data_IF_161198179133
#
_entry.id   IF_161198179133
#
_cell.length_a   1.000
_cell.length_b   1.000
_cell.length_c   1.000
_cell.angle_alpha   90.00
_cell.angle_beta   90.00
_cell.angle_gamma   90.00
#
_symmetry.space_group_name_H-M   'P 1'
#
loop_
_entity.id
_entity.type
_entity.pdbx_description
1 polymer ?
#
# COMPACT_ATOMS: atom_id res chain seq x y z
N UNK A 1 -55.90 -7.68 -77.54
CA UNK A 1 -53.91 -7.86 -77.36
C UNK A 1 -53.68 -7.79 -76.00
N UNK A 2 -52.80 -8.80 -75.34
CA UNK A 2 -51.26 -8.95 -75.55
C UNK A 2 -50.44 -7.31 -74.98
N UNK A 3 -50.06 -7.03 -74.03
CA UNK A 3 -49.48 -7.74 -72.75
C UNK A 3 -49.50 -6.74 -71.64
N UNK A 4 -49.14 -7.32 -70.13
CA UNK A 4 -48.90 -8.37 -69.49
C UNK A 4 -47.12 -7.87 -68.87
N UNK A 5 -47.48 -7.17 -67.71
CA UNK A 5 -46.12 -6.70 -67.13
C UNK A 5 -46.29 -6.65 -65.42
N UNK A 6 -45.29 -7.52 -64.50
CA UNK A 6 -45.44 -7.15 -63.12
C UNK A 6 -44.40 -6.31 -62.49
N UNK A 7 -44.34 -6.08 -60.87
CA UNK A 7 -43.42 -5.39 -60.26
C UNK A 7 -44.33 -6.13 -58.80
N UNK A 8 -42.86 -5.87 -57.74
CA UNK A 8 -42.83 -6.45 -56.64
C UNK A 8 -41.92 -5.30 -55.62
N UNK A 9 -41.61 -5.38 -54.21
CA UNK A 9 -42.90 -5.94 -53.18
C UNK A 9 -43.72 -4.39 -52.68
N UNK A 10 -43.48 -4.65 -51.60
CA UNK A 10 -42.95 -4.56 -50.11
C UNK A 10 -43.43 -4.79 -49.15
N UNK A 11 -43.39 -5.44 -48.12
CA UNK A 11 -44.08 -5.07 -46.73
C UNK A 11 -42.80 -4.29 -46.10
N UNK A 12 -43.14 -3.50 -44.85
CA UNK A 12 -41.96 -3.11 -43.86
C UNK A 12 -42.31 -3.48 -42.53
N UNK A 13 -41.37 -4.22 -41.83
CA UNK A 13 -41.38 -4.98 -40.29
C UNK A 13 -40.41 -3.52 -39.49
N UNK A 14 -41.08 -3.00 -38.88
CA UNK A 14 -40.40 -1.82 -38.18
C UNK A 14 -39.75 -2.81 -36.65
N UNK A 15 -38.57 -2.75 -36.57
CA UNK A 15 -37.59 -3.29 -35.78
C UNK A 15 -37.63 -1.74 -34.86
N UNK A 16 -38.04 -2.28 -33.15
CA UNK A 16 -37.93 -1.03 -32.26
C UNK A 16 -36.29 -1.34 -31.79
N UNK A 17 -35.58 -0.21 -32.73
CA UNK A 17 -34.15 -0.08 -31.83
C UNK A 17 -34.11 1.02 -31.00
N UNK A 18 -34.05 0.38 -29.92
CA UNK A 18 -33.75 0.67 -28.39
C UNK A 18 -32.61 1.26 -28.10
N UNK A 19 -32.48 2.61 -28.24
CA UNK A 19 -31.37 3.53 -28.24
C UNK A 19 -31.06 3.44 -26.48
N UNK A 20 -29.84 2.96 -26.09
CA UNK A 20 -29.58 2.75 -24.85
C UNK A 20 -29.48 4.59 -24.74
N UNK A 21 -29.19 5.41 -23.28
CA UNK A 21 -29.05 6.28 -22.75
C UNK A 21 -27.92 6.42 -22.14
N UNK A 22 -26.68 6.78 -22.57
CA UNK A 22 -25.35 6.51 -21.99
C UNK A 22 -25.83 6.98 -20.01
N UNK A 23 -25.75 6.21 -19.33
CA UNK A 23 -26.05 6.73 -18.21
C UNK A 23 -24.55 7.03 -17.23
N UNK A 24 -24.25 7.45 -16.67
CA UNK A 24 -22.90 8.15 -16.23
C UNK A 24 -23.00 7.31 -14.62
N UNK A 25 -21.43 6.94 -14.09
CA UNK A 25 -21.58 6.04 -12.78
C UNK A 25 -22.36 7.65 -11.89
N UNK A 26 -23.41 6.97 -11.19
CA UNK A 26 -24.02 7.81 -9.77
C UNK A 26 -22.95 7.30 -9.03
N UNK A 27 -22.82 8.02 -7.68
CA UNK A 27 -22.48 8.12 -6.57
C UNK A 27 -23.27 7.38 -5.91
N UNK A 28 -23.02 5.93 -5.46
CA UNK A 28 -23.28 5.46 -4.77
C UNK A 28 -22.12 5.52 -3.04
N UNK A 29 -22.80 5.83 -2.03
CA UNK A 29 -22.09 6.50 -0.95
C UNK A 29 -20.66 5.64 -0.44
N UNK A 30 -19.74 6.08 -0.17
CA UNK A 30 -18.93 5.38 0.55
C UNK A 30 -18.89 4.25 1.54
N UNK A 31 -18.68 2.96 1.68
CA UNK A 31 -18.81 2.24 2.42
C UNK A 31 -17.93 2.52 3.58
N UNK A 32 -18.01 3.11 4.27
CA UNK A 32 -18.11 3.66 5.66
C UNK A 32 -17.18 1.88 6.37
N UNK A 33 -15.85 2.36 7.10
CA UNK A 33 -15.13 0.96 7.33
C UNK A 33 -15.62 0.64 8.87
N UNK A 34 -16.70 -0.21 8.99
CA UNK A 34 -17.49 -0.65 10.24
C UNK A 34 -16.53 -1.19 11.01
N UNK A 35 -15.24 -2.29 10.15
CA UNK A 35 -14.64 -3.19 11.54
C UNK A 35 -12.95 -3.13 10.66
N UNK A 36 -12.45 -3.84 11.69
CA UNK A 36 -10.80 -3.66 11.73
C UNK A 36 -10.25 -4.85 10.45
N UNK A 37 -9.43 -4.85 10.14
CA UNK A 37 -9.06 -6.12 8.77
C UNK A 37 -8.28 -6.90 10.13
N UNK A 38 -8.61 -8.92 10.23
CA UNK A 38 -7.84 -9.20 10.84
C UNK A 38 -6.94 -10.36 9.99
N UNK A 39 -5.60 -10.43 10.45
CA UNK A 39 -4.81 -11.68 9.72
C UNK A 39 -5.18 -12.61 9.54
N UNK A 40 -5.19 -13.95 9.05
CA UNK A 40 -5.21 -15.17 8.67
C UNK A 40 -4.42 -15.90 7.57
N UNK A 41 -2.83 -16.44 8.43
CA UNK A 41 -2.50 -16.89 6.94
C UNK A 41 -2.13 -16.20 6.12
N UNK A 42 -1.42 -15.89 4.70
CA UNK A 42 -1.53 -15.28 4.04
C UNK A 42 -2.29 -14.17 3.51
N UNK A 43 -2.87 -13.64 4.52
CA UNK A 43 -4.80 -13.25 3.91
C UNK A 43 -5.00 -12.69 4.83
N UNK A 44 -5.17 -10.68 4.64
CA UNK A 44 -6.11 -10.06 5.45
C UNK A 44 -7.81 -10.35 5.21
N UNK A 45 -8.32 -10.12 6.02
CA UNK A 45 -9.82 -10.71 6.19
C UNK A 45 -11.10 -9.67 6.69
N UNK A 46 -11.83 -9.01 6.43
CA UNK A 46 -12.29 -8.38 6.75
C UNK A 46 -13.31 -8.79 7.38
N UNK A 47 -14.72 -7.98 8.57
CA UNK A 47 -15.89 -8.40 9.33
C UNK A 47 -16.81 -10.02 8.89
N UNK A 48 -16.63 -10.37 7.27
CA UNK A 48 -17.38 -11.03 6.70
C UNK A 48 -16.52 -12.39 6.21
N UNK A 49 -14.81 -12.39 6.76
CA UNK A 49 -14.45 -13.17 6.17
C UNK A 49 -13.85 -13.20 4.23
N UNK A 50 -14.01 -12.03 4.05
CA UNK A 50 -13.79 -11.97 2.50
C UNK A 50 -12.42 -11.18 2.46
N UNK A 51 -12.15 -11.75 1.42
CA UNK A 51 -9.95 -11.49 1.26
C UNK A 51 -10.39 -9.92 0.49
N UNK A 52 -9.58 -9.49 1.28
CA UNK A 52 -9.07 -7.87 0.86
C UNK A 52 -8.27 -7.68 0.26
N UNK A 53 -7.95 -7.08 -0.90
CA UNK A 53 -6.96 -6.69 -1.68
C UNK A 53 -7.13 -4.94 -1.89
N UNK A 54 -5.94 -4.13 -1.47
CA UNK A 54 -5.77 -2.90 -0.79
C UNK A 54 -4.33 -2.21 -1.99
N UNK A 55 -5.35 -0.92 -2.68
CA UNK A 55 -4.56 -0.32 -3.73
C UNK A 55 -4.56 1.00 -2.91
N UNK A 56 -3.44 2.15 -3.12
CA UNK A 56 -3.33 3.24 -2.60
C UNK A 56 -2.33 3.75 -2.90
N UNK A 57 -2.07 5.04 -1.64
CA UNK A 57 -0.56 5.80 -1.52
C UNK A 57 -0.20 6.24 -0.26
N UNK A 58 0.88 6.51 -0.85
CA UNK A 58 1.81 7.29 0.43
C UNK A 58 1.65 8.82 0.51
N UNK A 59 1.28 9.35 2.22
CA UNK A 59 1.08 10.88 2.60
C UNK A 59 1.57 10.68 3.82
N UNK A 60 3.12 11.16 3.85
CA UNK A 60 3.94 11.03 4.64
C UNK A 60 4.97 12.42 4.81
N UNK A 61 4.13 13.23 6.20
CA UNK A 61 4.67 14.58 6.52
C UNK A 61 6.12 13.94 6.91
N UNK A 62 6.83 14.54 6.76
CA UNK A 62 8.92 14.89 7.16
C UNK A 62 8.73 15.98 7.96
N UNK A 63 8.07 16.88 7.70
CA UNK A 63 9.01 17.90 8.73
C UNK A 63 8.26 18.96 9.74
N UNK A 64 8.22 19.36 10.69
CA UNK A 64 7.63 19.90 12.18
C UNK A 64 7.58 21.26 11.63
N UNK A 65 5.99 21.51 11.88
CA UNK A 65 5.51 20.60 12.96
C UNK A 65 4.54 19.94 11.95
N UNK A 66 4.34 18.70 12.78
CA UNK A 66 3.73 17.80 11.63
C UNK A 66 2.06 17.54 11.44
N UNK A 67 1.58 17.08 10.58
CA UNK A 67 0.47 16.77 10.38
C UNK A 67 -0.98 18.25 10.48
N UNK A 68 -0.59 19.16 9.90
CA UNK A 68 -1.20 20.13 10.12
C UNK A 68 -2.59 21.08 9.17
N UNK A 69 -4.38 20.85 10.03
CA UNK A 69 -5.27 21.01 8.71
C UNK A 69 -4.68 22.29 8.00
N UNK A 70 -4.43 22.49 6.63
CA UNK A 70 -4.37 22.98 5.38
C UNK A 70 -3.40 23.36 5.22
N UNK A 71 -1.95 22.61 5.78
CA UNK A 71 -0.70 22.82 5.10
C UNK A 71 -0.22 22.63 3.59
N UNK A 72 -1.43 21.98 2.93
CA UNK A 72 -0.71 21.96 1.83
C UNK A 72 -0.98 20.52 0.87
N UNK A 73 -0.12 19.58 2.27
CA UNK A 73 0.20 18.38 2.37
C UNK A 73 -0.70 17.38 2.96
N UNK A 74 -0.66 17.79 4.32
CA UNK A 74 -2.24 16.56 4.63
C UNK A 74 -3.01 16.44 4.04
N UNK A 75 -3.56 15.31 4.20
CA UNK A 75 -4.87 15.04 3.52
C UNK A 75 -6.24 15.55 3.93
N UNK A 76 -7.20 16.00 3.38
CA UNK A 76 -7.92 16.49 3.77
C UNK A 76 -9.61 15.55 3.76
N UNK A 77 -10.97 15.86 3.74
CA UNK A 77 -11.91 15.46 3.41
C UNK A 77 -12.06 15.54 1.72
N UNK A 78 -11.38 16.63 1.04
CA UNK A 78 -11.78 16.64 -0.51
C UNK A 78 -11.00 15.58 -1.04
N UNK A 79 -9.58 15.35 -0.48
CA UNK A 79 -8.62 14.45 -0.71
C UNK A 79 -9.03 12.82 -0.92
N UNK A 80 -9.33 12.57 0.29
CA UNK A 80 -10.22 11.44 1.00
C UNK A 80 -11.03 10.90 -0.03
N UNK A 81 -12.13 11.92 -0.35
CA UNK A 81 -13.70 11.78 -1.16
C UNK A 81 -12.52 11.69 -3.21
N UNK A 82 -11.22 12.31 -3.22
CA UNK A 82 -10.47 12.06 -4.65
C UNK A 82 -9.75 10.62 -4.79
N UNK A 83 -9.56 10.41 -3.68
CA UNK A 83 -8.63 9.29 -3.34
C UNK A 83 -10.03 7.73 -3.56
N UNK A 84 -10.78 7.92 -2.95
CA UNK A 84 -12.12 7.15 -2.50
C UNK A 84 -12.70 7.04 -4.75
N UNK A 85 -12.44 7.91 -4.80
CA UNK A 85 -13.58 8.08 -6.40
C UNK A 85 -12.40 7.57 -7.29
N UNK A 86 -11.51 7.30 -7.62
CA UNK A 86 -10.26 6.53 -7.77
C UNK A 86 -9.98 5.33 -7.19
N UNK A 87 -10.79 5.24 -6.54
CA UNK A 87 -11.05 3.67 -5.98
C UNK A 87 -9.92 3.24 -5.01
N UNK A 88 -8.68 3.71 -4.88
CA UNK A 88 -7.93 3.79 -3.76
C UNK A 88 -8.89 3.01 -2.36
N UNK A 89 -8.10 2.31 -1.94
CA UNK A 89 -8.97 1.54 -0.71
C UNK A 89 -8.00 1.65 0.75
N UNK A 90 -7.13 2.54 0.60
CA UNK A 90 -5.89 2.19 1.33
C UNK A 90 -5.01 3.43 1.32
N UNK A 91 -3.92 4.32 2.53
CA UNK A 91 -3.49 5.36 2.73
C UNK A 91 -2.24 4.79 3.79
N UNK A 92 -0.89 4.76 3.15
CA UNK A 92 0.04 5.09 3.94
C UNK A 92 0.66 6.40 4.75
N UNK A 93 -0.21 6.40 5.95
CA UNK A 93 0.00 8.04 6.61
C UNK A 93 1.35 8.17 7.13
N UNK A 94 1.94 8.74 6.83
CA UNK A 94 3.29 9.61 7.88
C UNK A 94 3.05 9.31 9.17
N UNK A 95 3.54 8.81 10.14
CA UNK A 95 4.00 9.05 11.96
C UNK A 95 5.63 8.90 11.95
N UNK A 96 5.86 9.77 12.64
CA UNK A 96 7.29 9.77 13.44
C UNK A 96 7.90 9.87 14.60
N UNK A 97 9.39 8.94 14.90
CA UNK A 97 8.84 9.11 16.41
C UNK A 97 9.66 10.20 16.73
N UNK A 98 10.10 11.52 16.78
CA UNK A 98 9.93 12.73 16.70
C UNK A 98 8.85 13.27 17.35
N UNK A 99 7.72 13.42 16.05
CA UNK A 99 6.33 13.27 16.48
C UNK A 99 5.38 12.90 17.60
N UNK A 100 5.74 11.92 17.56
CA UNK A 100 5.08 10.99 18.49
C UNK A 100 5.74 11.26 20.38
N UNK A 101 6.82 11.51 20.20
CA UNK A 101 7.58 11.69 21.59
C UNK A 101 8.87 12.79 21.35
N UNK A 102 8.43 14.05 21.30
CA UNK A 102 9.53 14.85 20.43
C UNK A 102 10.38 15.64 22.06
N UNK A 103 10.07 14.86 23.33
CA UNK A 103 10.38 14.95 24.31
C UNK A 103 11.14 13.50 25.08
N UNK A 104 12.17 13.35 25.45
CA UNK A 104 12.01 11.97 26.02
C UNK A 104 11.14 11.60 27.37
N UNK A 105 10.54 10.77 26.86
CA UNK A 105 9.13 9.98 27.68
C UNK A 105 7.82 11.07 27.64
N UNK A 106 8.07 12.28 27.14
CA UNK A 106 6.52 13.17 27.19
C UNK A 106 6.15 12.59 25.83
N UNK A 107 4.98 12.45 25.34
CA UNK A 107 4.14 11.83 24.39
C UNK A 107 3.42 13.27 24.04
N UNK A 108 3.54 13.38 22.31
CA UNK A 108 2.61 14.81 21.76
C UNK A 108 1.49 14.35 21.82
N UNK A 109 0.48 14.02 22.75
CA UNK A 109 -1.19 13.77 22.63
C UNK A 109 -2.42 14.39 21.81
N UNK A 110 -1.50 15.73 21.23
CA UNK A 110 -1.94 16.81 20.61
C UNK A 110 -1.41 16.57 18.99
N UNK A 111 -0.08 15.98 18.83
CA UNK A 111 -0.12 15.09 17.44
C UNK A 111 -0.84 13.67 17.19
N UNK A 112 -1.28 12.99 17.91
CA UNK A 112 -1.85 12.18 18.85
C UNK A 112 -3.65 11.94 17.98
N UNK A 113 -3.76 13.40 18.33
CA UNK A 113 -4.90 13.39 18.28
C UNK A 113 -5.27 13.82 16.85
N UNK A 114 -4.51 14.63 16.05
CA UNK A 114 -4.31 15.11 14.61
C UNK A 114 -4.18 13.77 13.54
N UNK A 115 -3.01 13.12 13.83
CA UNK A 115 -3.23 11.15 13.19
C UNK A 115 -4.81 10.78 13.23
N UNK A 116 -5.22 10.62 14.44
CA UNK A 116 -6.79 10.22 14.70
C UNK A 116 -7.51 10.67 13.91
N UNK A 117 -7.58 12.07 13.95
CA UNK A 117 -8.96 12.82 12.83
C UNK A 117 -8.62 12.55 11.34
N UNK A 118 -6.99 12.48 10.95
CA UNK A 118 -6.85 11.97 9.28
C UNK A 118 -7.36 10.20 9.13
N UNK A 119 -6.90 9.67 10.40
CA UNK A 119 -7.68 8.23 10.47
C UNK A 119 -9.15 7.93 9.91
N UNK A 120 -9.82 9.33 11.00
CA UNK A 120 -11.48 9.15 11.01
C UNK A 120 -11.71 9.59 9.47
N UNK A 121 -11.15 11.08 8.67
CA UNK A 121 -11.84 11.50 7.89
C UNK A 121 -11.70 10.43 6.61
N UNK A 122 -10.18 9.49 6.40
CA UNK A 122 -10.38 8.69 5.47
C UNK A 122 -11.11 7.30 5.82
N UNK A 123 -11.89 6.98 6.93
CA UNK A 123 -12.54 5.60 7.47
C UNK A 123 -14.02 6.27 6.79
N UNK A 124 -14.31 7.51 6.99
CA UNK A 124 -15.56 7.93 6.24
C UNK A 124 -15.29 7.55 4.71
N UNK A 125 -14.61 7.50 3.98
CA UNK A 125 -14.41 7.29 2.65
C UNK A 125 -14.67 6.16 2.26
N UNK A 126 -14.10 5.32 3.28
CA UNK A 126 -13.95 3.93 3.20
C UNK A 126 -12.58 3.37 2.70
N UNK A 127 -11.74 4.03 3.02
CA UNK A 127 -10.30 3.97 3.43
C UNK A 127 -9.23 3.86 4.03
N UNK A 128 -8.74 2.50 4.30
CA UNK A 128 -7.82 2.03 5.45
C UNK A 128 -6.65 2.59 5.04
N UNK A 129 -6.31 2.61 7.08
CA UNK A 129 -5.00 3.53 7.01
C UNK A 129 -3.56 2.78 7.75
N UNK A 130 -2.47 2.13 6.52
CA UNK A 130 -1.30 2.00 7.95
C UNK A 130 -0.97 3.06 8.36
N UNK A 131 -0.46 3.11 9.58
CA UNK A 131 0.41 3.95 10.31
C UNK A 131 2.00 3.66 10.19
N UNK A 132 2.93 4.73 10.19
CA UNK A 132 3.91 4.31 8.91
C UNK A 132 5.09 5.04 10.32
N UNK A 133 5.74 4.37 10.93
CA UNK A 133 6.60 4.77 11.93
C UNK A 133 8.07 5.26 10.78
N UNK A 134 7.93 6.66 10.00
CA UNK A 134 8.64 6.92 8.89
C UNK A 134 10.22 7.39 9.67
N UNK A 135 11.43 7.31 8.85
CA UNK A 135 12.29 7.86 8.87
C UNK A 135 13.09 8.01 7.02
N UNK A 136 13.86 8.81 7.21
CA UNK A 136 15.46 8.56 6.19
C UNK A 136 16.58 9.34 6.82
N UNK A 137 17.92 8.63 6.73
CA UNK A 137 18.58 8.75 6.96
C UNK A 137 18.81 9.34 8.76
N UNK A 138 17.96 8.43 9.66
CA UNK A 138 17.64 8.30 10.98
C UNK A 138 17.26 9.49 11.89
N UNK A 139 17.46 10.97 11.20
CA UNK A 139 17.13 11.70 12.12
C UNK A 139 17.50 13.39 11.55
N UNK A 140 16.78 14.78 11.56
CA UNK A 140 17.09 15.86 11.33
C UNK A 140 18.74 16.61 11.28
N UNK A 141 19.29 15.96 12.23
CA UNK A 141 20.72 15.91 12.37
C UNK A 141 21.69 15.51 11.34
N UNK A 142 21.44 14.88 10.18
CA UNK A 142 21.96 14.50 9.00
C UNK A 142 21.24 15.33 7.87
N UNK A 143 20.17 16.57 8.29
CA UNK A 143 19.47 16.18 7.32
C UNK A 143 18.25 15.24 6.86
N UNK A 144 17.97 13.74 7.59
CA UNK A 144 16.89 13.42 7.36
C UNK A 144 15.84 13.45 8.47
N UNK A 145 14.93 12.89 9.15
CA UNK A 145 13.74 12.83 9.43
C UNK A 145 13.64 11.32 10.18
N UNK A 146 13.02 11.10 11.61
CA UNK A 146 12.30 10.03 11.76
C UNK A 146 12.20 10.18 12.92
N UNK A 147 13.34 9.77 13.60
CA UNK A 147 14.17 10.10 15.14
C UNK A 147 14.67 11.10 15.98
N UNK A 148 13.77 11.80 17.17
CA UNK A 148 14.13 12.34 17.84
C UNK A 148 15.63 12.76 18.15
N UNK A 149 15.83 14.58 18.33
CA UNK A 149 17.53 14.85 18.51
C UNK A 149 17.88 13.96 19.59
N UNK A 150 16.98 13.72 20.78
CA UNK A 150 17.16 13.76 22.38
C UNK A 150 17.38 11.69 22.26
N UNK A 151 17.11 10.92 21.25
CA UNK A 151 17.05 9.95 20.81
C UNK A 151 18.19 9.28 20.71
N UNK A 152 19.55 10.19 20.19
CA UNK A 152 20.49 9.60 19.34
C UNK A 152 21.90 10.49 19.97
N UNK A 153 22.43 10.05 20.33
CA UNK A 153 24.08 9.94 21.02
C UNK A 153 24.67 10.49 20.17
N UNK A 154 24.94 10.54 18.46
CA UNK A 154 26.12 10.58 17.85
C UNK A 154 25.32 11.73 16.84
N UNK A 155 26.23 12.80 17.32
CA UNK A 155 25.93 13.88 15.88
C UNK A 155 27.13 13.58 15.04
N UNK A 156 26.90 14.11 13.55
CA UNK A 156 27.70 14.07 12.03
C UNK A 156 29.11 14.58 12.73
N UNK A 157 30.01 14.19 12.03
CA UNK A 157 31.14 14.83 12.26
C UNK A 157 31.94 15.74 11.55
N UNK A 158 32.51 16.93 12.59
CA UNK A 158 32.73 18.43 11.88
C UNK A 158 33.84 18.13 10.51
N UNK A 159 33.68 17.53 9.84
CA UNK A 159 34.93 17.16 8.93
C UNK A 159 34.48 15.95 7.79
N UNK A 160 33.39 15.45 8.38
CA UNK A 160 32.48 14.20 7.27
C UNK A 160 31.80 14.76 6.42
N UNK A 161 31.77 14.72 5.35
CA UNK A 161 30.97 15.24 3.72
C UNK A 161 29.62 14.21 4.13
N UNK A 162 28.34 14.71 3.98
CA UNK A 162 27.46 14.89 4.03
C UNK A 162 26.61 14.74 2.81
N UNK A 163 26.24 13.65 1.99
CA UNK A 163 26.21 13.90 0.49
C UNK A 163 24.39 14.15 0.29
N UNK A 164 23.55 14.41 1.51
CA UNK A 164 22.38 13.73 1.96
C UNK A 164 21.55 12.43 1.07
N UNK A 165 19.96 12.19 1.13
CA UNK A 165 19.43 11.43 0.64
C UNK A 165 19.73 10.86 -0.83
N UNK A 166 20.42 9.51 -1.39
CA UNK A 166 20.04 8.13 -0.26
C UNK A 166 21.09 8.01 0.00
N UNK A 167 22.45 8.70 -0.09
CA UNK A 167 24.46 8.19 0.14
C UNK A 167 24.45 8.65 1.75
N UNK A 168 23.71 9.34 2.31
CA UNK A 168 24.31 9.84 4.48
C UNK A 168 24.01 8.13 4.57
N UNK A 169 23.30 7.02 4.30
CA UNK A 169 23.22 6.15 4.75
C UNK A 169 24.95 5.50 4.82
N UNK A 170 25.95 5.96 4.12
CA UNK A 170 27.42 5.88 4.00
C UNK A 170 27.89 6.44 4.73
N UNK A 171 27.72 7.08 5.75
CA UNK A 171 28.21 8.13 6.63
C UNK A 171 28.62 7.16 7.75
N UNK A 172 29.81 7.41 8.30
CA UNK A 172 30.65 6.64 9.30
C UNK A 172 29.79 7.43 10.80
N UNK A 173 29.53 8.50 10.68
CA UNK A 173 28.16 9.04 12.14
C UNK A 173 27.21 8.61 11.72
N UNK A 174 26.41 8.34 10.76
CA UNK A 174 24.90 7.81 10.76
C UNK A 174 24.99 6.11 11.13
N UNK A 175 25.90 5.68 10.51
CA UNK A 175 26.16 4.13 10.76
C UNK A 175 26.21 3.66 12.33
N UNK A 176 27.53 4.82 13.00
CA UNK A 176 27.10 3.90 14.44
C UNK A 176 26.17 4.62 15.21
N UNK A 177 25.10 5.76 14.54
CA UNK A 177 23.86 6.08 15.39
C UNK A 177 22.87 5.08 14.84
N UNK A 178 22.99 4.39 14.06
CA UNK A 178 22.13 3.16 13.59
C UNK A 178 22.33 1.86 14.64
N UNK A 179 24.10 1.76 14.80
CA UNK A 179 24.75 0.84 16.16
C UNK A 179 23.80 1.38 17.70
N UNK A 180 23.87 2.78 17.83
CA UNK A 180 23.18 2.66 19.13
C UNK A 180 21.92 2.75 19.63
N UNK A 181 20.86 2.28 18.08
CA UNK A 181 19.39 1.91 18.00
C UNK A 181 19.41 0.70 18.59
N UNK A 182 20.15 -0.06 17.50
CA UNK A 182 19.90 -1.73 17.30
C UNK A 182 20.75 -2.40 18.40
N UNK A 183 21.68 -1.88 19.19
CA UNK A 183 22.02 -1.96 21.06
C UNK A 183 21.43 -1.62 21.91
N UNK A 184 20.09 -0.88 21.55
CA UNK A 184 19.43 0.11 22.40
C UNK A 184 20.27 1.09 23.57
N UNK A 185 21.24 1.59 23.01
CA UNK A 185 21.77 2.52 23.58
C UNK A 185 21.11 3.60 24.52
N UNK A 186 21.04 4.12 25.67
CA UNK A 186 19.50 4.82 26.59
C UNK A 186 18.36 4.79 26.28
N UNK A 187 17.73 2.92 25.97
CA UNK A 187 16.57 2.57 25.63
C UNK A 187 15.91 3.21 24.86
N UNK A 188 16.69 3.78 23.78
CA UNK A 188 15.71 4.18 22.06
C UNK A 188 14.81 3.09 21.88
N UNK A 189 15.05 1.65 21.43
CA UNK A 189 14.03 0.84 21.22
C UNK A 189 12.54 0.74 22.53
N UNK A 190 13.47 0.68 23.67
CA UNK A 190 12.53 1.09 24.67
C UNK A 190 11.41 2.10 24.46
N UNK A 191 11.79 3.47 24.49
CA UNK A 191 11.31 4.57 24.21
C UNK A 191 10.40 4.56 22.71
N UNK A 192 11.30 3.96 22.17
CA UNK A 192 9.87 3.82 20.60
C UNK A 192 8.90 2.74 20.82
N UNK A 193 8.94 1.58 21.46
CA UNK A 193 7.99 0.72 21.57
C UNK A 193 7.00 1.47 22.72
N UNK A 194 7.52 2.78 23.39
CA UNK A 194 6.40 3.44 24.29
C UNK A 194 6.02 4.25 23.51
N UNK A 195 6.48 4.67 22.60
CA UNK A 195 5.82 5.83 21.33
C UNK A 195 4.82 4.87 20.35
N UNK A 196 5.06 3.84 19.99
CA UNK A 196 4.17 3.01 18.91
C UNK A 196 2.79 2.54 20.07
N UNK A 197 3.20 1.75 21.25
CA UNK A 197 2.04 1.54 22.19
C UNK A 197 1.37 2.91 22.61
N UNK A 198 1.65 3.91 22.81
CA UNK A 198 1.00 5.07 22.63
C UNK A 198 -0.02 5.58 21.57
N UNK A 199 0.85 5.53 20.33
CA UNK A 199 -0.53 5.62 19.02
C UNK A 199 -1.28 3.91 18.77
N UNK A 200 -1.21 3.28 19.25
CA UNK A 200 -1.74 1.93 19.11
C UNK A 200 -3.06 2.27 20.24
N UNK A 201 -2.80 2.60 21.63
CA UNK A 201 -4.02 2.57 22.45
C UNK A 201 -4.70 3.78 22.03
N UNK A 202 -4.12 5.26 21.01
CA UNK A 202 -5.11 6.25 20.91
C UNK A 202 -6.03 5.95 19.58
N UNK A 203 -5.61 4.82 18.73
CA UNK A 203 -6.15 4.29 17.34
C UNK A 203 -7.08 3.23 17.90
N UNK A 204 -6.91 2.66 18.78
CA UNK A 204 -7.65 0.95 19.21
C UNK A 204 -8.86 0.95 18.99
N UNK A 205 -9.89 2.20 18.82
CA UNK A 205 -11.27 1.85 18.74
C UNK A 205 -11.69 2.20 16.98
N UNK A 206 -10.46 2.37 16.41
CA UNK A 206 -10.88 3.33 15.11
C UNK A 206 -10.58 2.08 13.96
N UNK A 207 -11.74 1.64 13.13
CA UNK A 207 -12.11 0.75 12.43
C UNK A 207 -11.15 0.82 11.12
N UNK A 208 -11.05 2.07 10.99
CA UNK A 208 -10.40 2.28 9.78
C UNK A 208 -8.68 1.69 9.14
N UNK A 209 -8.31 1.42 10.81
CA UNK A 209 -6.64 1.33 10.97
C UNK A 209 -6.62 -0.13 10.34
N UNK A 210 -5.49 0.27 9.64
CA UNK A 210 -4.79 -1.01 8.78
C UNK A 210 -3.64 -2.00 9.51
N UNK A 211 -2.62 -0.86 10.29
CA UNK A 211 -1.87 -1.41 11.32
C UNK A 211 -0.97 -0.73 11.45
N UNK A 212 0.03 -0.86 12.39
CA UNK A 212 1.00 -0.55 12.61
C UNK A 212 2.22 -0.39 11.78
N UNK A 213 2.62 -0.22 10.68
CA UNK A 213 4.29 0.01 10.31
C UNK A 213 5.31 0.17 11.23
N UNK A 214 6.57 -0.83 11.88
CA UNK A 214 7.31 -0.09 13.22
C UNK A 214 7.99 0.42 13.01
N UNK A 215 8.90 0.61 11.26
CA UNK A 215 9.88 1.30 10.91
C UNK A 215 10.29 1.25 9.54
N UNK A 216 10.13 2.63 9.09
CA UNK A 216 10.34 2.61 7.85
C UNK A 216 11.94 2.45 7.02
N UNK A 217 12.42 1.78 6.25
CA UNK A 217 13.85 1.95 5.70
C UNK A 217 14.74 1.25 6.54
N UNK A 218 14.78 0.16 7.34
CA UNK A 218 15.46 0.29 8.83
C UNK A 218 17.16 -0.06 7.80
N UNK A 219 18.25 0.74 8.54
CA UNK A 219 19.45 0.58 7.90
C UNK A 219 20.42 -0.50 8.74
N UNK A 220 21.19 -1.44 8.56
CA UNK A 220 21.75 -1.85 9.59
C UNK A 220 22.92 -1.68 10.33
N UNK A 221 22.83 -0.42 10.35
CA UNK A 221 23.95 0.78 10.53
C UNK A 221 25.40 -0.10 10.17
N UNK A 222 26.60 -0.27 11.14
CA UNK A 222 28.16 -0.82 10.59
C UNK A 222 28.05 -2.56 10.51
N UNK A 223 26.86 -3.03 10.55
CA UNK A 223 26.81 -4.07 10.10
C UNK A 223 26.57 -4.34 8.33
N UNK A 224 26.01 -3.26 8.08
CA UNK A 224 25.84 -3.37 6.19
C UNK A 224 26.83 -4.02 5.25
N UNK A 225 27.69 -3.76 5.34
CA UNK A 225 28.90 -4.50 4.49
C UNK A 225 28.70 -6.09 4.79
N UNK A 226 28.05 -6.72 5.87
CA UNK A 226 27.83 -8.16 6.10
C UNK A 226 27.01 -9.02 5.05
N UNK A 227 26.18 -7.54 5.01
CA UNK A 227 24.63 -8.13 3.97
C UNK A 227 24.45 -8.39 2.53
N UNK A 228 26.03 -7.84 2.35
CA UNK A 228 26.14 -8.37 0.73
C UNK A 228 27.73 -9.64 0.25
N UNK A 229 27.36 -10.47 -0.58
CA UNK A 229 26.13 -10.08 -1.58
C UNK A 229 24.86 -11.50 -1.52
N UNK A 230 24.49 -10.95 -0.13
CA UNK A 230 23.44 -12.80 -0.25
C UNK A 230 22.60 -12.63 1.11
N UNK A 231 22.65 -11.33 1.93
CA UNK A 231 21.93 -11.36 3.15
C UNK A 231 22.65 -11.32 4.64
N UNK A 232 22.37 -11.09 5.40
CA UNK A 232 22.81 -10.90 6.66
C UNK A 232 22.00 -11.83 8.00
N UNK A 233 22.49 -12.88 7.85
CA UNK A 233 21.56 -13.68 8.95
C UNK A 233 21.99 -13.07 10.45
N UNK A 234 22.83 -12.59 10.76
CA UNK A 234 23.09 -12.25 12.21
C UNK A 234 22.64 -11.17 12.08
N UNK A 235 22.40 -9.97 11.54
CA UNK A 235 21.84 -8.27 11.63
C UNK A 235 20.28 -9.10 11.75
N UNK A 236 20.06 -9.96 10.81
CA UNK A 236 18.19 -10.41 10.92
C UNK A 236 17.55 -10.70 12.22
N UNK A 237 18.39 -11.36 12.62
CA UNK A 237 18.34 -11.92 13.97
C UNK A 237 17.92 -10.99 15.22
N UNK A 238 18.67 -10.03 15.15
CA UNK A 238 18.72 -8.93 16.42
C UNK A 238 18.04 -7.80 15.93
N UNK A 239 17.86 -7.45 14.51
CA UNK A 239 16.91 -6.65 13.74
C UNK A 239 15.44 -7.62 14.19
N UNK A 240 15.21 -9.05 14.23
CA UNK A 240 13.84 -9.76 14.14
C UNK A 240 13.73 -9.28 16.10
N UNK A 241 14.50 -9.23 16.79
CA UNK A 241 14.46 -9.26 17.80
C UNK A 241 14.13 -8.11 18.58
N UNK A 242 13.96 -7.00 17.69
CA UNK A 242 13.79 -5.30 17.71
C UNK A 242 12.37 -5.46 17.25
N UNK A 243 12.16 -6.26 16.29
CA UNK A 243 10.46 -6.01 16.07
C UNK A 243 9.49 -7.00 16.82
N UNK A 244 9.70 -7.98 17.66
CA UNK A 244 9.42 -8.78 18.46
C UNK A 244 9.06 -7.89 19.66
N UNK A 245 9.93 -7.51 19.77
CA UNK A 245 9.95 -6.35 21.17
C UNK A 245 9.25 -5.15 20.99
N UNK A 246 9.16 -4.49 19.88
CA UNK A 246 8.11 -3.75 19.63
C UNK A 246 6.59 -4.15 19.55
N UNK A 247 6.51 -5.48 18.67
CA UNK A 247 5.69 -5.49 18.66
C UNK A 247 4.79 -6.04 20.08
N UNK A 248 5.70 -6.60 20.66
CA UNK A 248 4.79 -6.67 22.24
C UNK A 248 4.57 -5.44 23.03
N UNK A 249 5.10 -4.80 22.55
CA UNK A 249 4.79 -3.41 23.45
C UNK A 249 3.24 -2.88 22.78
N UNK A 250 3.60 -2.76 21.55
CA UNK A 250 2.33 -2.87 21.05
C UNK A 250 0.89 -3.58 21.62
N UNK A 251 0.81 -4.92 21.54
CA UNK A 251 0.24 -6.31 22.03
C UNK A 251 -0.33 -5.65 23.34
N UNK A 252 0.48 -4.77 24.36
CA UNK A 252 0.24 -4.25 25.79
C UNK A 252 -1.01 -3.29 25.71
N UNK A 253 -0.94 -2.57 24.73
CA UNK A 253 -2.09 -1.47 24.32
C UNK A 253 -2.96 -2.26 23.61
N UNK A 254 -2.69 -2.94 22.80
CA UNK A 254 -3.94 -3.56 21.60
C UNK A 254 -2.91 -4.84 21.40
N UNK A 255 -3.91 -5.58 22.00
CA UNK A 255 -3.62 -7.22 21.75
C UNK A 255 -3.59 -7.69 19.97
N UNK A 256 -4.81 -6.76 19.41
CA UNK A 256 -5.16 -7.24 18.12
C UNK A 256 -5.32 -6.16 17.61
N UNK A 257 -3.88 -5.14 17.33
CA UNK A 257 -3.40 -4.31 16.10
C UNK A 257 -2.65 -5.11 15.14
N UNK A 258 -2.81 -4.99 14.03
CA UNK A 258 -2.08 -5.95 12.55
C UNK A 258 -0.53 -4.65 12.87
N UNK A 259 -0.06 -5.59 12.75
CA UNK A 259 1.73 -4.88 12.68
C UNK A 259 2.35 -5.36 11.25
N UNK A 260 3.44 -4.39 10.70
CA UNK A 260 3.76 -4.75 9.43
C UNK A 260 5.23 -4.44 9.89
N UNK A 261 6.03 -5.45 9.06
CA UNK A 261 7.40 -5.75 9.43
C UNK A 261 8.13 -5.57 8.31
N UNK A 262 9.15 -4.49 8.01
CA UNK A 262 9.85 -4.54 6.63
C UNK A 262 10.83 -5.69 6.75
N UNK A 263 11.34 -6.14 5.46
CA UNK A 263 12.92 -6.02 5.72
C UNK A 263 14.02 -5.41 6.15
N UNK A 264 15.28 -5.34 6.32
CA UNK A 264 16.19 -4.54 6.69
C UNK A 264 16.60 -4.06 4.78
N UNK A 265 16.62 -2.68 5.05
CA UNK A 265 16.52 -2.20 3.92
C UNK A 265 17.90 -2.14 2.67
N UNK A 266 18.54 -3.27 3.18
CA UNK A 266 19.68 -3.87 2.45
C UNK A 266 18.93 -4.67 1.49
N UNK A 267 17.76 -5.02 1.27
CA UNK A 267 16.53 -5.49 0.46
C UNK A 267 16.40 -4.08 -0.81
N UNK A 268 16.27 -3.25 -0.66
CA UNK A 268 16.13 -2.33 -1.83
C UNK A 268 17.88 -2.13 -2.62
N UNK A 269 18.61 -3.13 -2.37
CA UNK A 269 20.17 -3.21 -2.88
C UNK A 269 19.92 -4.90 -3.32
N UNK A 270 19.11 -5.34 -3.26
CA UNK A 270 18.61 -7.21 -3.76
C UNK A 270 19.23 -7.60 -3.05
N UNK A 271 19.46 -7.84 -1.59
CA UNK A 271 19.27 -8.81 -0.36
C UNK A 271 18.03 -9.40 -0.27
N UNK A 272 18.23 -10.38 -0.04
CA UNK A 272 17.30 -11.08 0.62
C UNK A 272 17.15 -11.07 2.38
N UNK A 273 15.79 -11.21 2.52
CA UNK A 273 16.11 -10.72 4.49
C UNK A 273 15.76 -12.65 4.66
N UNK A 274 16.47 -12.87 6.02
CA UNK A 274 16.60 -14.22 6.71
C UNK A 274 15.44 -13.99 8.12
N UNK A 275 14.92 -13.05 8.30
CA UNK A 275 14.04 -12.98 9.03
C UNK A 275 12.41 -14.61 8.66
N UNK A 276 12.52 -15.34 9.83
CA UNK A 276 11.77 -16.11 9.62
C UNK A 276 12.33 -17.36 9.06
N UNK A 277 13.76 -17.62 9.32
CA UNK A 277 14.13 -18.67 8.63
C UNK A 277 15.02 -19.43 9.89
N UNK A 278 14.56 -20.02 10.48
CA UNK A 278 14.90 -21.52 11.65
C UNK A 278 16.32 -21.92 10.69
N UNK A 279 17.50 -22.27 11.10
CA UNK A 279 17.39 -21.92 12.73
C UNK A 279 18.41 -20.31 12.55
N UNK A 280 18.50 -19.66 11.58
CA UNK A 280 18.82 -18.14 11.15
C UNK A 280 18.40 -17.49 11.89
N UNK A 281 17.41 -17.10 12.18
CA UNK A 281 15.99 -16.72 12.91
C UNK A 281 14.90 -17.72 13.55
N UNK A 282 14.35 -17.45 14.59
CA UNK A 282 13.20 -17.90 15.25
C UNK A 282 12.32 -17.49 14.17
N UNK A 283 11.05 -18.36 14.33
CA UNK A 283 10.05 -18.20 13.36
C UNK A 283 8.39 -17.02 13.76
N UNK A 284 8.32 -16.40 13.21
CA UNK A 284 7.56 -15.66 13.64
C UNK A 284 6.12 -16.62 14.08
N UNK A 285 5.27 -15.63 15.37
CA UNK A 285 4.47 -16.85 16.10
C UNK A 285 3.47 -16.06 16.95
N UNK A 286 3.13 -14.54 16.36
CA UNK A 286 2.34 -13.46 16.62
C UNK A 286 1.87 -14.04 15.55
N UNK A 287 0.07 -13.78 15.42
CA UNK A 287 -0.73 -13.99 14.36
C UNK A 287 -1.66 -12.43 13.42
N UNK A 288 -1.08 -11.59 13.97
CA UNK A 288 -1.44 -10.62 13.16
C UNK A 288 0.00 -10.13 13.00
N UNK A 289 0.51 -10.20 12.60
CA UNK A 289 2.09 -9.75 11.51
C UNK A 289 1.98 -9.88 10.41
N UNK A 290 2.29 -8.67 9.10
CA UNK A 290 1.94 -8.56 7.94
C UNK A 290 3.75 -8.61 7.81
N UNK A 291 4.03 -8.66 6.57
CA UNK A 291 5.24 -8.32 5.37
C UNK A 291 4.96 -7.37 4.83
N UNK A 292 5.92 -6.52 5.06
CA UNK A 292 5.55 -5.12 4.08
C UNK A 292 7.00 -4.88 3.28
N UNK A 293 7.04 -4.59 2.30
CA UNK A 293 8.34 -4.07 1.59
C UNK A 293 8.30 -3.42 0.32
N UNK A 294 9.46 -2.92 -0.03
CA UNK A 294 9.36 -1.45 -1.11
C UNK A 294 10.00 -2.17 -2.21
N UNK A 295 9.45 -1.91 -3.57
CA UNK A 295 9.64 -2.54 -5.00
C UNK A 295 10.62 -1.13 -5.63
N UNK A 296 11.39 -0.29 -5.51
CA UNK A 296 12.17 0.48 -6.02
C UNK A 296 12.81 -0.16 -7.02
N UNK A 297 12.82 0.64 -8.31
CA UNK A 297 14.01 0.06 -9.23
C UNK A 297 15.58 1.08 -8.92
N UNK A 298 16.56 0.24 -8.42
CA UNK A 298 17.89 1.38 -8.22
C UNK A 298 18.13 2.19 -9.27
N UNK A 299 18.49 1.78 -10.49
CA UNK A 299 18.60 2.61 -12.06
C UNK A 299 17.06 3.69 -11.81
N UNK A 300 16.45 3.38 -11.19
CA UNK A 300 15.57 4.91 -11.42
C UNK A 300 15.87 5.50 -10.54
N UNK A 301 16.43 5.80 -9.03
CA UNK A 301 16.12 6.27 -8.05
C UNK A 301 17.35 6.89 -8.11
N UNK A 302 18.74 6.30 -8.60
CA UNK A 302 19.87 7.04 -9.35
C UNK A 302 19.76 7.87 -10.28
N UNK A 303 18.67 7.66 -10.86
CA UNK A 303 18.60 8.62 -12.23
C UNK A 303 18.02 9.77 -11.18
N UNK A 304 16.98 9.70 -10.61
CA UNK A 304 16.04 10.93 -9.70
C UNK A 304 17.13 11.80 -9.14
N UNK A 305 17.72 11.06 -7.96
CA UNK A 305 18.64 11.71 -7.01
C UNK A 305 20.20 11.62 -7.60
N UNK A 306 20.69 11.31 -8.47
CA UNK A 306 22.23 10.94 -8.46
C UNK A 306 22.21 11.46 -10.03
N UNK A 307 21.49 12.00 -10.70
CA UNK A 307 21.26 12.60 -12.03
C UNK A 307 22.05 11.35 -13.28
N UNK A 308 22.06 9.86 -13.04
CA UNK A 308 22.50 8.75 -13.97
C UNK A 308 21.65 8.86 -15.14
N UNK A 309 22.16 7.70 -16.13
CA UNK A 309 21.52 7.92 -17.50
C UNK A 309 19.97 7.10 -16.91
N UNK A 310 18.95 7.81 -17.52
CA UNK A 310 17.71 7.20 -17.55
C UNK A 310 17.62 5.27 -18.27
N UNK A 311 18.45 5.70 -19.24
CA UNK A 311 18.71 4.28 -19.78
C UNK A 311 19.01 3.31 -19.68
N UNK A 312 19.72 3.43 -18.53
CA UNK A 312 19.75 2.23 -17.05
C UNK A 312 18.59 1.48 -16.33
N UNK A 313 17.45 2.46 -16.67
CA UNK A 313 15.84 1.62 -16.03
C UNK A 313 15.44 0.46 -17.17
N UNK A 314 16.52 -0.07 -18.20
CA UNK A 314 16.49 -1.17 -18.85
C UNK A 314 16.82 -2.30 -18.17
N UNK A 315 17.54 -2.30 -17.26
CA UNK A 315 17.85 -3.37 -15.98
C UNK A 315 16.11 -3.05 -15.49
N UNK A 316 15.80 -2.51 -14.36
CA UNK A 316 14.61 -2.81 -13.82
C UNK A 316 13.75 -4.09 -13.78
N UNK A 317 13.16 -4.38 -14.97
CA UNK A 317 12.35 -5.85 -15.23
C UNK A 317 13.06 -6.80 -14.82
N UNK A 318 14.48 -7.37 -15.13
CA UNK A 318 14.84 -8.61 -13.74
C UNK A 318 15.32 -7.60 -12.61
N UNK A 319 15.52 -7.01 -12.10
CA UNK A 319 15.47 -6.29 -10.86
C UNK A 319 14.40 -7.22 -10.18
N UNK A 320 13.43 -6.44 -10.29
CA UNK A 320 11.94 -6.78 -9.87
C UNK A 320 11.45 -8.07 -9.73
N UNK A 321 11.83 -8.79 -10.54
CA UNK A 321 12.23 -10.46 -10.54
C UNK A 321 12.69 -10.60 -9.22
N UNK A 322 13.49 -10.38 -9.18
CA UNK A 322 14.59 -10.75 -8.01
C UNK A 322 13.50 -10.34 -6.42
N UNK A 323 13.37 -9.11 -6.63
CA UNK A 323 12.71 -8.47 -5.28
C UNK A 323 11.64 -9.49 -4.85
N UNK A 324 10.66 -9.47 -5.89
CA UNK A 324 9.33 -10.74 -5.88
C UNK A 324 10.39 -11.90 -5.50
N UNK A 325 11.14 -12.30 -6.52
CA UNK A 325 11.45 -13.77 -5.54
C UNK A 325 11.66 -13.70 -3.65
N UNK A 326 12.53 -12.90 -3.40
CA UNK A 326 12.51 -13.16 -2.23
C UNK A 326 10.96 -12.79 -1.51
N UNK A 327 10.05 -11.86 -2.13
CA UNK A 327 8.85 -12.01 -1.20
C UNK A 327 8.24 -13.39 -1.42
N UNK A 328 8.40 -14.55 -2.48
CA UNK A 328 8.09 -15.08 -2.40
C UNK A 328 8.36 -15.80 -1.35
N UNK A 329 9.21 -16.30 -1.38
CA UNK A 329 10.35 -17.17 -0.65
C UNK A 329 10.17 -16.80 1.58
N UNK A 330 10.11 -15.36 1.12
CA UNK A 330 9.40 -15.02 2.67
C UNK A 330 7.59 -15.49 2.86
N UNK A 331 6.78 -15.47 1.93
CA UNK A 331 5.24 -15.37 2.17
C UNK A 331 5.28 -16.88 2.22
N UNK A 332 5.72 -17.45 1.78
CA UNK A 332 5.73 -19.01 1.67
C UNK A 332 6.72 -19.82 3.35
N UNK A 333 7.43 -19.04 3.47
CA UNK A 333 7.68 -19.30 4.65
C UNK A 333 7.56 -19.07 6.09
N UNK A 334 6.76 -17.72 6.08
CA UNK A 334 6.32 -17.35 6.96
C UNK A 334 4.96 -17.51 7.62
N UNK A 335 3.86 -17.90 5.50
CA UNK A 335 2.97 -17.53 6.05
C UNK A 335 2.02 -16.66 6.43
N UNK A 336 2.53 -15.40 6.09
CA UNK A 336 1.88 -13.96 6.68
C UNK A 336 1.43 -13.33 5.37
N UNK A 337 0.49 -12.12 5.19
CA UNK A 337 -0.03 -11.52 4.00
C UNK A 337 1.31 -10.59 3.94
N UNK A 338 1.61 -10.08 2.18
CA UNK A 338 2.53 -9.08 2.09
C UNK A 338 1.57 -8.29 1.40
N UNK A 339 2.49 -6.99 1.10
CA UNK A 339 2.21 -5.43 0.65
C UNK A 339 3.02 -4.95 0.52
N UNK A 340 3.13 -4.10 -0.80
CA UNK A 340 4.09 -3.30 -1.15
C UNK A 340 3.75 -1.98 -0.57
N UNK A 341 4.52 -1.41 0.24
CA UNK A 341 4.41 -0.27 1.39
C UNK A 341 4.70 0.92 0.74
N UNK A 342 5.71 0.67 -0.52
CA UNK A 342 5.92 1.81 -1.32
C UNK A 342 7.04 1.53 -2.54
N UNK A 343 6.72 2.13 -3.48
CA UNK A 343 7.69 1.84 -4.56
C UNK A 343 6.85 3.28 -6.09
N UNK A 344 7.67 3.56 -7.16
CA UNK A 344 7.06 4.49 -7.78
C UNK A 344 8.04 5.00 -8.29
N UNK A 345 7.89 6.20 -7.00
CA UNK A 345 8.61 7.98 -7.10
C UNK A 345 8.44 8.25 -8.54
N UNK A 346 7.39 8.61 -9.11
CA UNK A 346 7.22 9.46 -10.20
C UNK A 346 7.53 9.14 -11.52
N UNK A 347 8.30 7.86 -11.86
CA UNK A 347 8.67 7.02 -13.07
C UNK A 347 7.24 6.51 -13.56
N UNK A 348 6.62 6.19 -14.56
CA UNK A 348 5.80 5.66 -15.14
C UNK A 348 6.26 4.44 -15.66
N UNK A 349 7.43 4.02 -16.34
CA UNK A 349 8.27 3.10 -16.62
C UNK A 349 8.65 1.94 -15.85
N UNK A 350 8.50 2.44 -14.33
CA UNK A 350 8.44 1.13 -14.00
C UNK A 350 7.41 0.47 -12.86
N UNK A 351 6.71 1.62 -12.93
CA UNK A 351 5.10 1.20 -11.98
C UNK A 351 4.16 0.00 -12.31
N UNK A 352 4.64 -0.21 -13.60
CA UNK A 352 4.14 -1.33 -15.29
C UNK A 352 4.51 -2.56 -14.28
N UNK A 353 5.64 -2.29 -13.80
CA UNK A 353 6.58 -3.78 -13.25
C UNK A 353 6.23 -4.39 -11.79
N UNK A 354 5.61 -3.50 -10.73
CA UNK A 354 5.31 -3.72 -9.50
C UNK A 354 3.56 -3.92 -9.56
N UNK A 355 3.27 -3.34 -10.69
CA UNK A 355 1.93 -3.76 -10.69
C UNK A 355 1.32 -4.90 -11.63
N UNK A 356 2.10 -5.15 -12.17
CA UNK A 356 2.10 -7.01 -12.74
C UNK A 356 1.98 -7.86 -12.03
N UNK A 357 3.10 -7.57 -10.90
CA UNK A 357 3.60 -8.86 -9.98
C UNK A 357 3.16 -8.61 -8.86
N UNK A 358 2.13 -7.42 -8.57
CA UNK A 358 1.35 -7.54 -7.09
C UNK A 358 -0.08 -8.40 -7.72
N UNK A 359 -0.65 -8.14 -9.02
CA UNK A 359 -1.42 -8.71 -9.75
C UNK A 359 -1.63 -10.01 -9.59
N UNK A 360 -0.29 -10.74 -10.00
CA UNK A 360 -0.36 -12.21 -10.29
C UNK A 360 0.05 -12.85 -8.72
N UNK A 361 0.21 -12.17 -7.60
CA UNK A 361 0.31 -12.51 -6.65
C UNK A 361 -0.97 -12.50 -5.36
N UNK A 362 -1.87 -11.49 -5.56
CA UNK A 362 -2.44 -10.89 -4.93
C UNK A 362 -2.57 -9.77 -3.36
N UNK A 363 -2.10 -9.42 -3.91
CA UNK A 363 -0.88 -8.26 -3.07
C UNK A 363 -1.13 -6.81 -3.61
N UNK A 364 -1.59 -6.51 -2.12
CA UNK A 364 -1.58 -4.87 -2.10
C UNK A 364 -0.57 -4.01 -2.18
N UNK A 365 -1.02 -2.50 -2.38
CA UNK A 365 0.63 -1.68 -2.65
C UNK A 365 0.61 -0.47 -2.57
N UNK A 366 0.80 0.70 -2.11
CA UNK A 366 1.09 1.82 -1.45
C UNK A 366 1.36 2.77 -2.54
N UNK A 367 1.36 3.45 -3.25
CA UNK A 367 2.32 4.06 -4.52
C UNK A 367 2.98 5.73 -3.82
N UNK A 368 4.43 5.94 -4.03
CA UNK A 368 5.19 6.89 -3.51
C UNK A 368 5.10 8.25 -4.86
N UNK A 369 4.42 9.27 -4.47
CA UNK A 369 3.70 9.75 -3.27
C UNK A 369 1.93 10.42 -3.76
N UNK A 370 1.46 10.78 -2.94
CA UNK A 370 0.38 11.74 -2.62
C UNK A 370 0.82 12.51 -1.87
N UNK A 371 0.60 13.94 -2.27
CA UNK A 371 0.52 15.24 -1.63
C UNK A 371 -1.33 15.83 -1.83
N UNK A 372 -1.55 16.50 -0.91
CA UNK A 372 -3.15 17.41 -1.08
C UNK A 372 -3.19 18.20 -1.95
N UNK A 373 -4.30 17.81 -2.64
CA UNK A 373 -4.85 18.95 -3.84
C UNK A 373 -5.64 19.93 -2.81
N UNK A 374 -5.51 19.92 -1.93
CA UNK A 374 -6.16 21.15 -1.32
C UNK A 374 -5.11 22.34 -0.72
N UNK A 375 -5.21 23.56 0.35
CA UNK A 375 -4.10 24.23 0.25
C UNK A 375 -4.49 25.93 -0.14
N UNK A 376 -3.26 26.38 0.35
CA UNK A 376 -2.97 28.01 -0.14
C UNK A 376 -2.90 28.10 -1.75
N UNK A 377 -2.51 27.11 -1.85
CA UNK A 377 -2.30 26.59 -3.49
C UNK A 377 -2.61 25.19 -4.06
N UNK A 378 -3.88 25.42 -4.13
CA UNK A 378 -4.96 24.54 -4.90
C UNK A 378 -4.11 23.72 -6.01
N UNK A 379 -4.28 22.32 -5.49
CA UNK A 379 -3.54 21.43 -6.67
C UNK A 379 -4.19 21.00 -7.90
N UNK A 380 -4.51 20.55 -8.97
CA UNK A 380 -5.15 19.70 -9.97
C UNK A 380 -4.89 18.04 -9.21
N UNK A 381 -6.00 17.43 -9.91
CA UNK A 381 -6.19 15.91 -9.54
C UNK A 381 -4.97 15.40 -9.93
N UNK A 382 -4.27 14.53 -9.67
CA UNK A 382 -2.25 14.23 -10.27
C UNK A 382 -2.73 13.06 -10.56
N UNK A 383 -4.51 11.95 -10.71
CA UNK A 383 -4.48 10.96 -11.39
C UNK A 383 -4.94 11.13 -12.76
N UNK A 384 -5.23 12.91 -13.17
CA UNK A 384 -4.91 12.80 -14.67
C UNK A 384 -3.86 12.87 -15.63
N UNK A 385 -3.42 11.44 -14.88
CA UNK A 385 -1.81 11.73 -15.74
C UNK A 385 -1.31 10.16 -16.33
N UNK A 386 -0.45 10.39 -16.79
CA UNK A 386 0.10 8.70 -17.22
C UNK A 386 0.24 8.07 -16.11
N UNK A 387 0.65 8.42 -14.88
CA UNK A 387 0.67 7.84 -13.40
C UNK A 387 -0.49 7.36 -13.18
N UNK A 388 -1.92 8.02 -13.27
CA UNK A 388 -3.24 7.77 -12.76
C UNK A 388 -3.44 6.60 -13.73
N UNK A 389 -3.50 6.74 -15.18
CA UNK A 389 -3.81 5.84 -16.22
C UNK A 389 -3.46 4.02 -15.73
N UNK A 390 -1.79 4.19 -15.09
CA UNK A 390 -1.70 3.13 -14.74
C UNK A 390 -1.64 2.43 -13.04
N UNK A 391 -2.10 3.43 -12.29
CA UNK A 391 -2.90 3.35 -10.64
C UNK A 391 -3.97 3.06 -10.42
N UNK A 392 -4.88 3.74 -11.49
CA UNK A 392 -6.48 3.94 -11.27
C UNK A 392 -7.20 2.67 -12.17
N UNK A 393 -6.76 1.19 -11.47
CA UNK A 393 -7.19 0.03 -11.72
C UNK A 393 -8.73 -0.14 -11.61
N UNK A 394 -9.14 -1.37 -12.27
CA UNK A 394 -9.97 -1.81 -12.05
C UNK A 394 -10.15 -3.30 -10.97
N UNK A 395 -10.46 -3.32 -10.06
CA UNK A 395 -9.92 -4.51 -9.61
C UNK A 395 -10.69 -5.06 -8.01
N UNK A 396 -11.26 -6.20 -7.32
CA UNK A 396 -11.52 -6.64 -6.82
C UNK A 396 -11.36 -6.54 -5.49
N UNK A 397 -11.54 -5.18 -4.28
CA UNK A 397 -11.79 -4.94 -3.07
C UNK A 397 -11.55 -5.83 -1.93
N UNK A 398 -12.86 -6.55 -2.14
CA UNK A 398 -13.13 -7.27 -1.52
C UNK A 398 -13.49 -9.28 -1.90
N UNK A 399 -12.75 -10.33 -1.92
CA UNK A 399 -13.08 -11.33 -2.58
C UNK A 399 -14.04 -12.73 -1.36
N UNK A 400 -15.82 -12.83 -1.98
CA UNK A 400 -15.98 -14.26 -1.16
C UNK A 400 -15.57 -15.03 -1.53
N UNK A 401 -14.48 -15.84 -1.08
CA UNK A 401 -13.84 -16.92 -2.08
C UNK A 401 -12.03 -16.44 -1.47
N UNK A 402 -11.79 -17.69 -2.07
CA UNK A 402 -10.10 -17.49 -2.97
C UNK A 402 -9.92 -17.22 -4.06
N UNK A 403 -8.87 -16.16 -4.50
CA UNK A 403 -8.74 -15.68 -5.98
C UNK A 403 -7.77 -16.93 -6.24
N UNK A 404 -7.93 -16.94 -7.43
CA UNK A 404 -7.27 -17.71 -8.21
C UNK A 404 -6.38 -17.18 -9.17
N UNK A 405 -7.27 -16.24 -9.74
CA UNK A 405 -5.86 -15.46 -11.43
C UNK A 405 -7.06 -14.02 -11.08
N UNK A 406 -6.06 -12.80 -11.62
CA UNK A 406 -6.35 -11.13 -11.54
C UNK A 406 -5.55 -10.96 -12.68
N UNK A 407 -5.98 -10.01 -13.82
CA UNK A 407 -5.63 -9.70 -14.93
C UNK A 407 -5.90 -7.95 -15.12
N UNK A 408 -5.44 -6.96 -15.52
CA UNK A 408 -5.96 -5.48 -15.80
C UNK A 408 -5.27 -5.12 -16.25
N UNK A 409 -5.60 -5.11 -18.13
CA UNK A 409 -4.84 -4.13 -19.05
C UNK A 409 -5.08 -2.47 -18.55
N UNK A 410 -4.16 -1.67 -18.65
CA UNK A 410 -3.89 -0.29 -18.41
C UNK A 410 -4.80 0.69 -20.05
N UNK A 411 -4.16 -0.19 -21.25
CA UNK A 411 -4.38 0.04 -22.51
C UNK A 411 -5.75 0.27 -22.81
N UNK A 412 -6.64 -0.89 -22.19
CA UNK A 412 -7.65 -0.80 -23.06
C UNK A 412 -8.48 -1.08 -22.05
N UNK A 413 -8.71 -0.83 -20.44
CA UNK A 413 -9.60 -1.55 -19.57
C UNK A 413 -9.85 -2.89 -19.56
N UNK A 414 -9.79 -3.81 -20.35
CA UNK A 414 -9.78 -5.48 -19.96
C UNK A 414 -9.73 -5.78 -19.16
N UNK A 415 -10.61 -6.15 -18.07
CA UNK A 415 -10.39 -6.46 -16.59
C UNK A 415 -11.29 -8.06 -16.60
N UNK A 416 -9.96 -9.61 -15.89
CA UNK A 416 -10.56 -10.56 -15.93
C UNK A 416 -9.85 -11.25 -14.57
N UNK A 417 -10.77 -11.50 -13.88
CA UNK A 417 -10.96 -12.07 -12.32
C UNK A 417 -11.78 -13.61 -12.11
N UNK A 418 -10.77 -14.41 -11.89
CA UNK A 418 -11.25 -15.71 -11.03
C UNK A 418 -10.84 -15.85 -9.78
N UNK A 419 -12.10 -16.48 -8.69
CA UNK A 419 -12.05 -16.72 -7.77
C UNK A 419 -13.00 -17.99 -7.41
N UNK A 420 -12.56 -18.79 -6.15
CA UNK A 420 -13.18 -20.21 -6.02
C UNK A 420 -13.86 -19.30 -4.58
N UNK A 421 -14.87 -19.59 -4.89
CA UNK A 421 -16.15 -19.08 -3.82
C UNK A 421 -16.24 -19.95 -2.68
N UNK A 422 -16.37 -19.13 -1.61
CA UNK A 422 -16.57 -19.83 0.05
C UNK A 422 -18.13 -19.64 0.32
N UNK A 423 -18.94 -20.62 0.73
CA UNK A 423 -20.46 -20.62 0.80
C UNK A 423 -20.59 -20.28 2.46
N UNK A 424 -19.30 -19.98 3.32
CA UNK A 424 -19.63 -19.62 4.32
C UNK A 424 -19.51 -17.88 4.59
N UNK A 425 -18.85 -17.49 3.76
CA UNK A 425 -18.87 -15.60 2.94
C UNK A 425 -20.20 -15.18 2.87
N UNK A 426 -21.10 -14.49 4.32
CA UNK A 426 -22.29 -13.98 3.58
C UNK A 426 -22.76 -12.73 3.02
N UNK A 427 -21.47 -12.05 2.08
CA UNK A 427 -21.51 -10.60 1.70
C UNK A 427 -20.64 -11.34 0.03
N UNK A 428 -21.37 -10.64 -0.84
CA UNK A 428 -21.12 -10.39 -2.28
C UNK A 428 -19.35 -10.10 -1.96
N UNK A 429 -18.85 -10.43 -3.37
CA UNK A 429 -17.37 -10.09 -4.34
C UNK A 429 -17.94 -8.70 -4.61
N UNK A 430 -16.51 -7.39 -4.07
CA UNK A 430 -16.71 -6.38 -4.73
C UNK A 430 -15.60 -6.36 -5.70
N UNK A 431 -15.85 -5.48 -6.67
CA UNK A 431 -15.23 -4.87 -7.76
C UNK A 431 -15.50 -3.38 -7.97
N UNK A 432 -14.48 -2.75 -7.50
CA UNK A 432 -14.18 -1.42 -7.98
C UNK A 432 -13.93 -1.40 -9.59
N UNK A 433 -14.36 -0.32 -10.13
CA UNK A 433 -14.45 -0.27 -11.78
C UNK A 433 -13.87 0.83 -11.95
N UNK A 434 -12.80 1.33 -12.51
CA UNK A 434 -12.19 2.17 -13.19
C UNK A 434 -12.99 3.62 -13.56
N UNK A 435 -12.95 4.51 -12.77
CA UNK A 435 -13.67 5.47 -13.47
C UNK A 435 -12.73 6.44 -14.76
N UNK A 436 -11.40 6.40 -14.43
CA UNK A 436 -10.97 6.35 -15.98
C UNK A 436 -10.90 5.16 -17.09
N UNK A 437 -11.12 4.50 -17.42
CA UNK A 437 -10.64 3.65 -18.92
C UNK A 437 -12.03 3.46 -19.02
N UNK A 438 -13.37 3.95 -19.16
CA UNK A 438 -14.57 3.42 -19.32
C UNK A 438 -15.87 4.31 -19.54
N UNK A 439 -14.90 5.45 -20.18
CA UNK A 439 -16.19 6.54 -20.96
C UNK A 439 -17.32 6.58 -21.18
N UNK A 440 -17.40 5.63 -21.83
CA UNK A 440 -18.67 5.12 -22.69
C UNK A 440 -19.73 4.15 -21.77
N UNK A 441 -19.39 3.92 -20.49
CA UNK A 441 -19.88 2.95 -19.86
C UNK A 441 -19.36 1.74 -20.16
N UNK A 442 -19.24 0.90 -18.86
CA UNK A 442 -18.53 -0.85 -19.21
C UNK A 442 -19.63 -1.48 -18.73
N UNK A 443 -19.66 -3.14 -19.82
CA UNK A 443 -20.29 -3.97 -19.82
C UNK A 443 -19.31 -5.19 -19.16
N UNK A 444 -20.32 -6.12 -17.87
CA UNK A 444 -19.80 -7.27 -16.96
C UNK A 444 -20.25 -8.58 -17.87
N UNK A 445 -19.58 -9.33 -17.53
CA UNK A 445 -19.77 -10.88 -17.45
C UNK A 445 -19.67 -11.99 -16.48
N UNK A 446 -20.29 -12.92 -16.00
CA UNK A 446 -20.03 -13.32 -14.65
C UNK A 446 -20.50 -15.09 -15.41
N UNK A 447 -19.05 -16.00 -15.27
CA UNK A 447 -19.54 -16.97 -15.08
C UNK A 447 -19.75 -18.10 -14.13
N UNK A 448 -20.92 -19.07 -13.49
CA UNK A 448 -20.13 -19.22 -12.27
C UNK A 448 -21.03 -18.51 -11.12
N UNK A 449 -21.23 -16.92 -11.48
CA UNK A 449 -21.81 -16.21 -10.15
C UNK A 449 -23.41 -14.91 -10.74
N UNK A 450 -23.01 -14.07 -10.21
CA UNK A 450 -24.37 -13.27 -10.86
C UNK A 450 -24.52 -11.62 -10.37
N UNK A 451 -24.18 -10.81 -11.19
CA UNK A 451 -23.70 -9.15 -10.81
C UNK A 451 -25.47 -8.98 -9.82
N UNK A 452 -25.48 -8.85 -8.74
CA UNK A 452 -26.40 -7.75 -7.79
C UNK A 452 -25.98 -6.58 -7.76
N UNK A 453 -25.56 -5.74 -8.03
CA UNK A 453 -25.45 -4.30 -8.57
C UNK A 453 -26.20 -3.66 -9.77
N UNK A 454 -26.43 -2.42 -9.65
CA UNK A 454 -27.03 -1.56 -10.78
C UNK A 454 -25.91 -1.38 -11.71
N UNK A 455 -26.57 -1.31 -12.96
CA UNK A 455 -26.19 -1.25 -13.93
C UNK A 455 -25.16 0.23 -14.31
N UNK A 456 -24.13 0.13 -14.32
CA UNK A 456 -23.31 1.55 -14.24
C UNK A 456 -22.84 1.52 -12.66
N UNK A 457 -23.11 1.41 -12.07
CA UNK A 457 -22.49 1.54 -10.24
C UNK A 457 -20.83 0.99 -10.17
N UNK A 458 -20.61 1.89 -9.84
CA UNK A 458 -18.99 2.26 -9.77
C UNK A 458 -18.17 1.08 -8.65
N UNK A 459 -18.76 0.23 -7.74
CA UNK A 459 -18.83 -1.31 -7.61
C UNK A 459 -19.75 -2.28 -7.84
N UNK A 460 -19.42 -3.35 -8.43
CA UNK A 460 -20.09 -4.43 -9.14
C UNK A 460 -20.27 -5.09 -7.90
N UNK A 461 -21.00 -5.62 -7.78
CA UNK A 461 -21.23 -6.59 -6.44
C UNK A 461 -21.83 -8.35 -7.23
N UNK A 462 -20.63 -8.93 -6.98
CA UNK A 462 -21.21 -10.46 -7.20
C UNK A 462 -21.37 -11.72 -6.36
N UNK A 463 -22.24 -12.07 -6.57
CA UNK A 463 -22.90 -13.21 -5.73
C UNK A 463 -22.29 -14.82 -6.55
N UNK A 464 -21.84 -16.36 -5.92
CA UNK A 464 -21.52 -16.92 -6.46
C UNK A 464 -23.26 -17.61 -6.30
N UNK A 465 -23.05 -18.73 -7.47
CA UNK A 465 -24.67 -19.54 -7.53
C UNK A 465 -24.21 -20.66 -7.45
N UNK A 466 -23.19 -21.01 -6.53
CA UNK A 466 -22.75 -22.55 -6.70
C UNK A 466 -21.04 -23.04 -5.94
N UNK A 467 -20.46 -23.92 -5.71
CA UNK A 467 -19.27 -23.80 -5.30
C UNK A 467 -17.80 -24.14 -6.48
N UNK A 468 -18.20 -23.86 -7.68
CA UNK A 468 -17.51 -23.66 -8.93
C UNK A 468 -16.82 -22.61 -9.08
N UNK A 469 -15.49 -22.56 -9.43
CA UNK A 469 -15.00 -21.07 -9.59
C UNK A 469 -15.69 -20.11 -10.66
N UNK A 470 -16.06 -18.74 -9.43
CA UNK A 470 -16.34 -17.58 -10.47
C UNK A 470 -15.79 -16.80 -11.45
N UNK A 471 -15.70 -16.78 -12.54
CA UNK A 471 -15.24 -15.87 -13.62
C UNK A 471 -15.54 -14.44 -13.70
N UNK A 472 -15.56 -13.12 -13.82
CA UNK A 472 -16.05 -12.19 -13.85
C UNK A 472 -15.18 -11.63 -14.73
N UNK A 473 -15.37 -11.11 -16.10
CA UNK A 473 -14.90 -9.92 -16.63
C UNK A 473 -15.59 -8.57 -16.93
N UNK A 474 -14.56 -7.08 -16.95
CA UNK A 474 -15.23 -6.63 -17.25
C UNK A 474 -14.55 -5.48 -18.36
N UNK A 475 -15.20 -4.54 -19.66
CA UNK A 475 -14.86 -4.17 -20.30
C UNK A 475 -15.49 -2.80 -20.94
N UNK A 476 -14.91 -2.13 -21.97
CA UNK A 476 -15.98 -1.39 -22.29
C UNK A 476 -17.19 -2.01 -23.33
N UNK A 477 -18.22 -0.77 -23.80
CA UNK A 477 -19.49 -0.75 -23.97
C UNK A 477 -19.78 -1.71 -25.74
#
# INVERSE_FOLDING_TARGET
>A
MRRLARALLVVATAAGLLSGVPVHAESNEGSEVTDRLRISGRWMLDEHGRKVLLHGVNNVDKTAPYVQPGDGFTVTAEDAELLARHGFNTVRLGVSFDGLMPRRGDIDEAYLDRLAQVVETLGEEGIRVLLDNHQDGLSEAWGGNGFPDWAVETEPFPWEPNPGFPLYYLMPSMNKAWDEFWNNTDGAVDHLGDALAALAERVSDESAVLGIELLNEPWPGSAFPTCFPAGCPAFDREYQAVHEKLTARIREADPGMPVFWEPNVTWNQLMPTHMAEPPLTPPITDDQVAFSFHDYCIASQAAIYLGLPEQLVGACPAQHELTWSHADAFVERANVPAMVTEFGDSEPRVLAHTLERADQRFVGWQYWHYTSVSGDEPGADPFRSEIGDLLVRTYPRATAGTPESMDFDADTGEFEYTYRPDPTIPAPTEIYVSDRHYEAGYSVSVDGGRVTSPAGARTVTVEATGTEPVRVRIRDS
#
